data_IF_970438837296
#
_entry.id   IF_970438837296
#
_cell.length_a   1.000
_cell.length_b   1.000
_cell.length_c   1.000
_cell.angle_alpha   90.00
_cell.angle_beta   90.00
_cell.angle_gamma   90.00
#
_symmetry.space_group_name_H-M   'P 1'
#
loop_
_entity.id
_entity.type
_entity.pdbx_description
1 polymer ?
#
# COMPACT_ATOMS: atom_id res chain seq x y z
N UNK A 1 -2.60 -21.07 17.19
CA UNK A 1 -2.46 -20.17 16.64
C UNK A 1 -1.04 -19.28 16.44
N UNK A 2 -0.42 -18.98 15.07
CA UNK A 2 0.75 -18.33 15.17
C UNK A 2 0.97 -17.56 14.79
N UNK A 3 1.33 -16.50 15.71
CA UNK A 3 1.71 -15.08 16.45
C UNK A 3 2.02 -14.09 14.91
N UNK A 4 3.16 -15.03 14.15
CA UNK A 4 3.94 -14.29 13.19
C UNK A 4 2.98 -14.63 11.97
N UNK A 5 2.29 -15.13 11.84
CA UNK A 5 1.44 -15.35 10.77
C UNK A 5 -0.24 -14.48 11.10
N UNK A 6 -0.35 -14.05 12.34
CA UNK A 6 -1.28 -13.09 12.57
C UNK A 6 -0.28 -11.60 12.05
N UNK A 7 0.68 -11.18 12.74
CA UNK A 7 1.03 -10.30 12.78
C UNK A 7 1.78 -10.11 11.05
N UNK A 8 1.77 -10.72 10.32
CA UNK A 8 1.92 -10.68 8.87
C UNK A 8 0.45 -10.16 8.05
N UNK A 9 -0.48 -10.97 8.07
CA UNK A 9 -1.39 -10.74 7.93
C UNK A 9 -2.60 -9.53 8.56
N UNK A 10 -1.84 -9.14 9.45
CA UNK A 10 -2.25 -7.64 10.04
C UNK A 10 -1.66 -6.63 9.37
N UNK A 11 -0.25 -6.84 9.50
CA UNK A 11 0.27 -5.03 8.55
C UNK A 11 -0.27 -5.40 6.64
N UNK A 12 -0.39 -6.63 6.35
CA UNK A 12 -0.98 -6.74 4.60
C UNK A 12 -2.00 -5.94 4.66
N UNK A 13 -3.42 -6.65 5.89
CA UNK A 13 -4.72 -5.38 5.79
C UNK A 13 -4.39 -4.25 6.12
N UNK A 14 -3.73 -4.07 6.66
CA UNK A 14 -3.43 -2.64 7.12
C UNK A 14 -2.67 -1.53 6.54
N UNK A 15 -1.97 -2.13 5.32
CA UNK A 15 -1.33 -1.31 4.33
C UNK A 15 -2.40 -1.28 3.23
N UNK A 16 -2.66 -2.12 3.11
CA UNK A 16 -3.98 -2.01 2.27
C UNK A 16 -4.86 -0.71 2.75
N UNK A 17 -5.33 -0.86 3.69
CA UNK A 17 -6.25 -0.11 4.27
C UNK A 17 -6.04 1.18 4.22
N UNK A 18 -5.09 1.73 4.76
CA UNK A 18 -4.06 2.98 4.49
C UNK A 18 -4.31 3.43 3.62
N UNK A 19 -3.90 2.76 3.09
CA UNK A 19 -3.83 3.33 1.64
C UNK A 19 -4.98 3.72 0.37
N UNK A 20 -5.74 2.93 0.63
CA UNK A 20 -7.09 2.85 0.74
C UNK A 20 -7.66 4.37 1.34
N UNK A 21 -7.85 4.61 2.44
CA UNK A 21 -7.92 5.83 3.26
C UNK A 21 -7.42 6.73 2.37
N UNK A 22 -6.00 7.24 2.27
CA UNK A 22 -6.22 8.10 1.37
C UNK A 22 -6.13 8.25 0.17
N UNK A 23 -6.37 7.26 -0.60
CA UNK A 23 -6.96 6.99 -2.18
C UNK A 23 -7.97 7.77 -2.22
N UNK A 24 -9.02 7.20 -1.24
CA UNK A 24 -10.54 7.96 -1.15
C UNK A 24 -10.86 8.67 -1.14
N UNK A 25 -11.82 9.70 -2.17
CA UNK A 25 -12.09 10.74 -2.59
C UNK A 25 -12.31 10.69 -3.77
N UNK A 26 -12.82 12.27 -4.25
CA UNK A 26 -12.43 13.28 -5.30
C UNK A 26 -11.06 13.70 -5.70
N UNK A 27 -10.70 13.02 -6.56
CA UNK A 27 -9.25 13.00 -7.04
C UNK A 27 -8.47 14.31 -7.34
N UNK A 28 -9.34 15.29 -7.63
CA UNK A 28 -8.81 16.02 -7.70
C UNK A 28 -9.12 17.49 -6.78
N UNK A 29 -10.12 17.15 -5.51
CA UNK A 29 -10.15 18.05 -4.26
C UNK A 29 -8.54 17.55 -3.07
N UNK A 30 -7.71 18.51 -2.99
CA UNK A 30 -6.40 18.38 -1.96
C UNK A 30 -7.47 18.37 -0.75
N UNK A 31 -8.24 18.60 -0.34
CA UNK A 31 -9.10 18.98 1.13
C UNK A 31 -9.09 17.41 1.65
N UNK A 32 -9.51 16.72 0.59
CA UNK A 32 -9.96 14.97 0.62
C UNK A 32 -8.96 14.06 1.33
N UNK A 33 -7.65 14.03 0.62
CA UNK A 33 -6.10 14.17 0.78
C UNK A 33 -5.55 14.45 1.53
N UNK A 34 -5.34 13.45 3.23
CA UNK A 34 -5.13 14.25 3.84
C UNK A 34 -3.01 13.79 3.47
N UNK A 35 -1.97 14.46 3.61
CA UNK A 35 -1.13 14.05 3.47
C UNK A 35 -0.24 13.19 4.74
N UNK A 36 -0.99 13.38 5.93
CA UNK A 36 -0.50 12.33 7.48
C UNK A 36 -1.21 11.10 6.92
N UNK A 37 -2.46 10.86 6.19
CA UNK A 37 -2.62 9.58 5.65
C UNK A 37 -2.19 8.89 4.95
N UNK A 38 -1.11 9.62 3.81
CA UNK A 38 0.04 9.06 2.59
C UNK A 38 1.43 9.10 3.24
N UNK A 39 1.29 9.60 4.29
CA UNK A 39 2.73 9.00 5.11
C UNK A 39 2.63 8.22 6.13
N UNK A 40 1.51 7.62 6.64
CA UNK A 40 0.91 6.63 7.33
C UNK A 40 0.70 5.27 6.65
N UNK A 41 0.31 5.48 5.45
CA UNK A 41 0.15 4.74 4.49
C UNK A 41 2.16 3.79 4.00
N UNK A 42 2.58 5.04 3.43
CA UNK A 42 3.81 4.67 3.34
C UNK A 42 4.49 3.98 4.69
N UNK A 43 4.90 4.56 5.50
CA UNK A 43 5.12 3.42 6.35
C UNK A 43 4.53 2.05 6.94
N UNK A 44 3.61 1.98 7.16
CA UNK A 44 2.87 1.05 7.32
C UNK A 44 3.22 -0.13 5.84
N UNK A 45 3.22 0.21 4.56
CA UNK A 45 3.65 -0.52 3.21
C UNK A 45 4.75 -0.83 3.79
N UNK A 46 6.17 -0.10 4.47
CA UNK A 46 7.53 -0.64 4.23
C UNK A 46 7.42 -1.08 5.78
N UNK A 47 6.92 -1.27 6.52
CA UNK A 47 6.33 -2.47 7.49
C UNK A 47 5.85 -3.90 7.08
N UNK A 48 5.05 -3.92 6.64
CA UNK A 48 4.75 -5.09 5.20
C UNK A 48 5.60 -5.72 4.67
N UNK A 49 6.41 -4.96 3.81
CA UNK A 49 7.71 -4.90 2.97
C UNK A 49 8.83 -5.89 3.74
N UNK A 50 9.07 -5.35 5.28
CA UNK A 50 9.83 -6.14 5.58
C UNK A 50 9.71 -7.55 6.18
N UNK A 51 8.28 -7.29 6.78
CA UNK A 51 7.67 -8.67 6.91
C UNK A 51 7.86 -9.51 5.79
N UNK A 52 7.34 -9.25 4.55
CA UNK A 52 7.74 -10.11 3.58
C UNK A 52 9.19 -11.25 3.69
N UNK A 53 9.81 -10.51 3.75
CA UNK A 53 11.94 -10.67 3.30
C UNK A 53 12.32 -12.09 4.19
N UNK A 54 11.22 -12.69 4.77
CA UNK A 54 11.37 -14.04 5.61
C UNK A 54 11.00 -15.13 4.52
N UNK A 55 10.22 -14.71 3.58
CA UNK A 55 9.50 -16.01 2.64
C UNK A 55 10.93 -16.68 1.44
N UNK A 56 11.17 -17.66 1.27
CA UNK A 56 12.23 -17.46 0.36
C UNK A 56 11.68 -18.51 -1.12
N UNK A 57 9.83 -18.68 -0.86
CA UNK A 57 8.88 -19.36 -1.35
C UNK A 57 8.74 -18.74 -2.93
N UNK A 58 8.27 -19.41 -3.76
CA UNK A 58 7.25 -18.44 -5.22
C UNK A 58 6.51 -17.19 -4.66
N UNK A 59 5.91 -17.84 -3.97
CA UNK A 59 4.29 -17.41 -3.39
C UNK A 59 5.06 -15.83 -2.63
N UNK A 60 5.53 -16.14 -1.75
CA UNK A 60 6.72 -15.33 -0.73
C UNK A 60 7.40 -13.73 -2.14
N UNK A 61 7.66 -14.72 -2.73
CA UNK A 61 8.46 -13.72 -3.91
C UNK A 61 7.90 -12.97 -4.61
N UNK A 62 6.36 -12.95 -4.82
CA UNK A 62 5.57 -12.71 -5.69
C UNK A 62 4.52 -11.36 -4.40
N UNK A 63 4.38 -12.00 -3.15
CA UNK A 63 4.29 -11.21 -2.24
C UNK A 63 5.18 -9.75 -1.51
N UNK A 64 6.63 -10.04 -1.69
CA UNK A 64 7.61 -9.19 -1.68
C UNK A 64 7.41 -8.20 -3.11
N UNK A 65 7.60 -8.46 -4.64
CA UNK A 65 7.56 -7.78 -5.81
C UNK A 65 5.64 -6.73 -5.43
N UNK A 66 4.54 -7.05 -5.10
CA UNK A 66 3.26 -6.25 -4.47
C UNK A 66 3.85 -5.28 -3.99
N UNK A 67 4.37 -5.85 -2.57
CA UNK A 67 4.97 -4.84 -1.43
C UNK A 67 5.86 -3.70 -2.00
N UNK A 68 7.01 -3.98 -2.88
CA UNK A 68 7.87 -3.30 -3.21
C UNK A 68 7.11 -1.94 -4.33
N UNK A 69 6.14 -3.07 -5.66
CA UNK A 69 5.44 -1.96 -6.03
C UNK A 69 4.40 -0.66 -5.23
N UNK A 70 3.97 -1.36 -4.42
CA UNK A 70 2.90 -0.44 -3.39
C UNK A 70 3.81 0.46 -3.21
N UNK A 71 4.96 0.37 -2.23
CA UNK A 71 6.23 1.25 -1.54
C UNK A 71 6.45 2.36 -2.45
N UNK A 72 6.83 2.11 -3.95
CA UNK A 72 7.49 2.85 -4.72
C UNK A 72 6.63 3.52 -5.13
N UNK A 73 4.95 3.37 -5.53
CA UNK A 73 4.23 4.32 -6.09
C UNK A 73 3.78 5.14 -4.90
N UNK A 74 3.72 4.61 -3.44
CA UNK A 74 3.11 5.83 -2.22
C UNK A 74 4.37 6.67 -2.34
N UNK A 75 5.85 6.44 -2.15
CA UNK A 75 6.91 7.46 -2.61
C UNK A 75 7.59 8.31 -2.77
N UNK A 76 6.73 7.83 -4.75
CA UNK A 76 6.76 8.68 -5.63
C UNK A 76 5.70 9.40 -5.58
N UNK A 77 4.44 8.94 -4.89
CA UNK A 77 3.22 10.58 -4.90
C UNK A 77 3.74 11.24 -3.62
N UNK A 78 4.46 11.03 -2.55
CA UNK A 78 4.85 11.99 -1.39
C UNK A 78 6.21 12.72 -2.39
N UNK A 79 6.86 12.41 -3.13
CA UNK A 79 7.86 12.86 -3.63
C UNK A 79 7.27 13.88 -4.50
N UNK A 80 6.36 13.55 -5.45
CA UNK A 80 6.13 14.38 -6.18
C UNK A 80 4.98 15.58 -5.55
N UNK A 81 4.50 15.31 -4.20
CA UNK A 81 3.44 16.14 -3.21
C UNK A 81 4.60 17.42 -2.51
N UNK A 82 6.46 16.76 -2.47
CA UNK A 82 6.98 17.52 -1.83
C UNK A 82 7.68 18.83 -3.10
N UNK A 83 8.05 18.28 -4.08
CA UNK A 83 8.31 18.86 -5.59
C UNK A 83 7.44 19.83 -5.84
N UNK A 84 6.38 19.64 -5.86
CA UNK A 84 4.86 20.37 -5.85
C UNK A 84 4.59 21.66 -5.40
N UNK A 85 5.61 21.99 -4.35
CA UNK A 85 5.48 23.11 -2.90
C UNK A 85 4.24 22.45 -1.94
N UNK A 86 3.86 21.34 -1.80
CA UNK A 86 3.44 21.18 -0.54
C UNK A 86 1.80 21.46 -0.66
N UNK A 87 0.91 22.55 0.34
CA UNK A 87 -0.20 23.22 0.08
C UNK A 87 -1.11 23.66 -0.74
N UNK A 88 -0.52 23.93 -2.04
CA UNK A 88 -0.93 24.87 -2.65
C UNK A 88 -0.60 23.88 -3.72
N UNK A 89 -1.15 22.76 -3.51
CA UNK A 89 -1.06 21.55 -5.14
C UNK A 89 -2.82 22.04 -5.85
N UNK A 90 -2.68 22.65 -6.87
CA UNK A 90 -3.40 22.43 -8.08
C UNK A 90 -4.17 21.19 -7.79
N UNK A 91 -5.31 21.23 -8.57
CA UNK A 91 -6.23 19.99 -9.06
C UNK A 91 -5.87 18.67 -9.46
N UNK A 92 -5.07 19.53 -10.76
CA UNK A 92 -4.05 18.12 -11.67
C UNK A 92 -3.15 18.22 -10.80
N UNK A 93 -2.25 18.63 -9.58
CA UNK A 93 -1.29 18.16 -9.15
C UNK A 93 -1.74 17.03 -7.95
N UNK A 94 -3.12 17.28 -7.41
CA UNK A 94 -3.69 15.93 -6.30
C UNK A 94 -3.81 15.00 -7.07
N UNK A 95 -4.69 14.92 -8.23
CA UNK A 95 -5.02 13.88 -9.17
C UNK A 95 -3.49 12.56 -9.19
N UNK A 96 -2.78 13.68 -9.72
CA UNK A 96 -1.66 13.00 -9.87
C UNK A 96 -0.87 12.10 -8.55
N UNK A 97 -0.84 12.64 -7.79
CA UNK A 97 -0.84 11.97 -6.52
C UNK A 97 -1.69 10.90 -5.78
N UNK A 98 -2.73 11.43 -6.17
CA UNK A 98 -3.96 10.21 -5.51
C UNK A 98 -3.61 8.98 -7.11
N UNK A 99 -3.33 9.28 -8.21
CA UNK A 99 -3.27 8.31 -9.25
C UNK A 99 -2.28 7.76 -9.16
N UNK A 100 -0.81 8.22 -8.51
CA UNK A 100 0.02 6.92 -7.63
C UNK A 100 -0.26 6.41 -6.42
N UNK A 101 -1.06 6.98 -5.67
CA UNK A 101 -1.80 5.90 -4.93
C UNK A 101 -2.58 5.02 -5.15
N UNK A 102 -3.11 4.90 -5.88
CA UNK A 102 -4.56 4.13 -6.99
C UNK A 102 -3.78 2.99 -7.15
N UNK A 103 -2.07 3.25 -7.84
CA UNK A 103 -1.32 2.64 -8.07
C UNK A 103 -0.99 1.63 -7.49
N UNK A 104 -0.28 2.00 -6.07
CA UNK A 104 -0.29 1.07 -4.84
C UNK A 104 -1.27 0.49 -4.26
N UNK A 105 -2.81 1.05 -4.23
CA UNK A 105 -4.02 0.72 -3.74
C UNK A 105 -4.22 -1.08 -4.52
N UNK A 106 -3.48 -1.15 -6.05
CA UNK A 106 -4.08 -2.01 -6.56
C UNK A 106 -2.74 -3.06 -6.34
N UNK A 107 -2.09 -2.59 -6.49
CA UNK A 107 -0.45 -3.76 -5.97
C UNK A 107 -0.74 -4.09 -4.52
N UNK A 108 -1.41 -3.36 -3.09
CA UNK A 108 -2.06 -3.93 -1.92
C UNK A 108 -2.71 -4.85 -2.26
N UNK A 109 -3.93 -4.59 -3.48
CA UNK A 109 -4.99 -5.62 -3.54
C UNK A 109 -4.33 -7.36 -3.87
N UNK A 110 -3.76 -6.89 -4.82
CA UNK A 110 -2.96 -8.03 -4.96
C UNK A 110 -2.59 -9.02 -3.97
N UNK A 111 -1.68 -7.98 -3.13
CA UNK A 111 -1.31 -9.10 -1.70
C UNK A 111 -2.15 -9.06 -0.79
N UNK A 112 -3.67 -8.78 -0.93
CA UNK A 112 -4.43 -9.28 0.13
C UNK A 112 -5.30 -10.48 -1.06
N UNK A 113 -4.93 -10.71 -1.85
CA UNK A 113 -5.94 -11.57 -2.54
C UNK A 113 -4.73 -12.79 -2.92
N UNK A 114 -3.60 -12.50 -2.71
CA UNK A 114 -2.34 -13.65 -2.33
C UNK A 114 -2.57 -14.42 -1.05
N UNK A 115 -2.77 -13.92 -0.44
CA UNK A 115 -3.16 -14.09 1.64
C UNK A 115 -4.24 -14.83 1.44
N UNK A 116 -5.42 -14.31 1.09
CA UNK A 116 -6.48 -14.95 1.07
C UNK A 116 -6.27 -16.62 0.22
N UNK A 117 -6.00 -16.43 -0.81
CA UNK A 117 -5.07 -18.10 -1.93
C UNK A 117 -4.26 -18.70 -1.19
N UNK A 118 -3.21 -18.29 0.33
CA UNK A 118 -2.93 -18.67 0.71
C UNK A 118 -3.68 -19.78 1.85
N UNK A 119 -4.54 -19.29 2.60
CA UNK A 119 -5.55 -19.64 3.67
C UNK A 119 -6.43 -20.49 2.66
N UNK A 120 -6.84 -20.60 1.66
CA UNK A 120 -7.55 -21.32 0.28
C UNK A 120 -7.22 -22.61 0.48
N UNK A 121 -5.74 -22.92 0.29
CA UNK A 121 -5.22 -23.84 -0.36
C UNK A 121 -4.72 -24.63 0.73
N UNK A 122 -4.44 -23.86 1.76
CA UNK A 122 -3.95 -24.83 2.89
C UNK A 122 -5.22 -25.62 4.04
N UNK A 123 -6.36 -25.03 3.37
CA UNK A 123 -7.39 -25.69 4.03
C UNK A 123 -7.89 -27.47 3.13
N UNK A 124 -6.73 -27.37 1.65
CA UNK A 124 -7.28 -28.64 0.63
C UNK A 124 -6.23 -29.38 1.26
N UNK A 125 -5.32 -29.10 2.16
CA UNK A 125 -3.97 -30.31 2.57
C UNK A 125 -4.73 -30.98 3.85
#
# INVERSE_FOLDING_TARGET
MNLEKVVFGFFVLLSATMNFGFFIGDMAEPKLHNINELYVAIFVNLIALVLKFGDRTQIGAVHLATSLVAVLQLVAAAAYYVLSGGYHNSPGTTASIVSLSGGALLANIVSVVLLVSETISYRRR
#
